data_IF_636197968955
#
_entry.id   IF_636197968955
#
_cell.length_a   1.000
_cell.length_b   1.000
_cell.length_c   1.000
_cell.angle_alpha   90.00
_cell.angle_beta   90.00
_cell.angle_gamma   90.00
#
_symmetry.space_group_name_H-M   'P 1'
#
loop_
_entity.id
_entity.type
_entity.pdbx_description
1 polymer ?
#
# COMPACT_ATOMS: atom_id res chain seq x y z
N UNK A 1 -43.44 11.27 -48.61
CA UNK A 1 -43.40 10.98 -47.11
C UNK A 1 -42.02 10.41 -46.64
N UNK A 2 -41.32 10.72 -46.78
CA UNK A 2 -40.28 9.88 -45.95
C UNK A 2 -39.46 10.62 -44.90
N UNK A 3 -40.19 9.97 -43.72
CA UNK A 3 -39.90 10.91 -42.28
C UNK A 3 -38.48 9.69 -41.78
N UNK A 4 -37.69 10.65 -42.13
CA UNK A 4 -36.07 9.94 -41.70
C UNK A 4 -36.29 10.10 -39.65
N UNK A 5 -36.71 8.87 -39.23
CA UNK A 5 -36.34 8.90 -38.15
C UNK A 5 -34.89 8.91 -37.11
N UNK A 6 -35.39 10.52 -36.43
CA UNK A 6 -33.30 10.47 -35.89
C UNK A 6 -33.36 9.28 -34.78
N UNK A 7 -32.29 9.53 -34.81
CA UNK A 7 -31.78 8.22 -33.88
C UNK A 7 -31.68 8.68 -32.46
N UNK A 8 -31.84 7.84 -31.29
CA UNK A 8 -32.25 8.29 -30.49
C UNK A 8 -30.50 8.65 -29.28
N UNK A 9 -30.93 9.81 -28.81
CA UNK A 9 -29.71 10.39 -27.50
C UNK A 9 -28.61 9.30 -27.09
N UNK A 10 -27.76 10.11 -27.33
CA UNK A 10 -25.91 9.59 -26.66
C UNK A 10 -26.81 8.96 -25.07
N UNK A 11 -25.55 8.16 -25.41
CA UNK A 11 -25.28 7.09 -24.22
C UNK A 11 -25.02 8.02 -22.71
N UNK A 12 -25.67 7.96 -21.64
CA UNK A 12 -25.58 8.78 -20.61
C UNK A 12 -24.33 8.38 -19.99
N UNK A 13 -23.00 9.23 -20.52
CA UNK A 13 -22.08 9.81 -19.51
C UNK A 13 -21.79 9.54 -18.35
N UNK A 14 -21.84 8.32 -17.48
CA UNK A 14 -22.31 8.88 -15.74
C UNK A 14 -21.48 9.94 -15.17
N UNK A 15 -22.12 10.50 -14.42
CA UNK A 15 -21.38 11.71 -13.94
C UNK A 15 -20.18 11.80 -13.50
N UNK A 16 -19.31 12.81 -13.14
CA UNK A 16 -18.18 12.91 -12.68
C UNK A 16 -18.19 12.28 -10.89
N UNK A 17 -19.40 12.38 -10.65
CA UNK A 17 -19.47 12.15 -9.48
C UNK A 17 -19.96 10.77 -8.89
N UNK A 18 -20.07 10.05 -9.85
CA UNK A 18 -20.80 8.53 -10.11
C UNK A 18 -19.70 7.89 -10.33
N UNK A 19 -18.46 8.63 -11.26
CA UNK A 19 -17.33 7.97 -11.24
C UNK A 19 -16.42 7.42 -10.33
N UNK A 20 -16.23 8.76 -9.52
CA UNK A 20 -15.99 9.12 -8.10
C UNK A 20 -16.44 8.22 -7.21
N UNK A 21 -17.65 7.81 -6.92
CA UNK A 21 -17.91 7.21 -6.31
C UNK A 21 -17.85 5.37 -6.35
N UNK A 22 -17.94 5.11 -7.81
CA UNK A 22 -17.42 3.80 -8.13
C UNK A 22 -16.07 3.49 -7.92
N UNK A 23 -15.49 4.57 -8.10
CA UNK A 23 -13.82 4.30 -7.81
C UNK A 23 -13.41 4.10 -6.06
N UNK A 24 -14.10 5.03 -5.50
CA UNK A 24 -14.01 4.89 -3.98
C UNK A 24 -14.39 3.22 -3.57
N UNK A 25 -15.30 2.73 -4.15
CA UNK A 25 -15.86 1.39 -3.63
C UNK A 25 -14.89 0.65 -4.44
N UNK A 26 -14.17 0.91 -5.47
CA UNK A 26 -13.83 -0.32 -6.06
C UNK A 26 -12.24 -0.65 -5.10
N UNK A 27 -11.83 0.98 -4.87
CA UNK A 27 -10.12 0.82 -3.86
C UNK A 27 -10.84 0.11 -2.32
N UNK A 28 -11.71 0.30 -1.79
CA UNK A 28 -12.74 -0.45 -0.50
C UNK A 28 -12.15 -1.56 -0.86
N UNK A 29 -13.02 -1.46 -1.59
CA UNK A 29 -12.91 -3.98 -2.09
C UNK A 29 -11.52 -4.48 -2.54
N UNK A 30 -10.48 -3.98 -3.11
CA UNK A 30 -9.51 -4.27 -3.42
C UNK A 30 -8.70 -4.62 -1.75
N UNK A 31 -8.69 -3.36 -1.31
CA UNK A 31 -8.12 -2.82 0.55
C UNK A 31 -8.96 -4.57 1.14
N UNK A 32 -10.11 -4.39 1.06
CA UNK A 32 -10.48 -5.05 2.28
C UNK A 32 -10.46 -7.33 2.03
N UNK A 33 -10.24 -7.30 0.39
CA UNK A 33 -9.60 -8.91 -0.08
C UNK A 33 -8.33 -8.74 0.46
N UNK A 34 -7.29 -7.53 0.28
CA UNK A 34 -6.05 -8.05 0.73
C UNK A 34 -5.34 -7.93 2.19
N UNK A 35 -6.34 -7.51 2.56
CA UNK A 35 -6.71 -7.64 4.19
C UNK A 35 -7.61 -9.08 4.31
N UNK A 36 -8.05 -9.58 4.10
CA UNK A 36 -8.62 -10.87 4.09
C UNK A 36 -7.63 -11.59 3.70
N UNK A 37 -6.66 -11.85 2.53
CA UNK A 37 -5.99 -12.67 2.64
C UNK A 37 -4.65 -12.79 3.08
N UNK A 38 -4.38 -11.75 3.98
CA UNK A 38 -3.22 -11.51 4.76
C UNK A 38 -3.63 -12.06 6.22
N UNK A 39 -4.92 -11.58 6.53
CA UNK A 39 -5.57 -12.34 7.95
C UNK A 39 -5.73 -14.34 7.56
N UNK A 40 -5.65 -14.92 6.69
CA UNK A 40 -6.44 -16.08 6.03
C UNK A 40 -4.13 -16.65 6.06
N UNK A 41 -3.46 -16.09 6.04
CA UNK A 41 -1.74 -16.01 6.08
C UNK A 41 -1.63 -16.25 8.28
N UNK A 42 -2.64 -15.84 9.04
CA UNK A 42 -2.15 -15.64 10.32
C UNK A 42 -1.62 -14.21 10.22
N UNK A 43 -2.25 -13.59 9.63
CA UNK A 43 -1.05 -12.07 9.86
C UNK A 43 -2.41 -11.22 10.25
N UNK A 44 -1.68 -10.41 11.22
CA UNK A 44 -2.88 -9.08 11.85
C UNK A 44 -2.60 -8.21 11.59
N UNK A 45 -3.61 -7.56 10.81
CA UNK A 45 -2.84 -5.33 10.67
C UNK A 45 -2.62 -4.95 12.01
N UNK A 46 -1.68 -4.59 12.43
CA UNK A 46 -1.54 -3.35 13.27
C UNK A 46 -1.48 -1.61 12.80
N UNK A 47 -1.98 -0.83 13.57
CA UNK A 47 -1.89 0.95 13.33
C UNK A 47 -0.91 1.30 14.28
N UNK A 48 0.33 1.80 13.63
CA UNK A 48 1.13 1.94 14.28
C UNK A 48 1.54 3.79 13.91
N UNK A 49 1.67 4.80 14.96
CA UNK A 49 1.99 6.00 14.94
C UNK A 49 3.53 6.14 14.72
N UNK A 50 4.06 6.78 13.29
CA UNK A 50 5.48 6.91 13.38
C UNK A 50 5.58 7.77 12.99
N UNK A 51 6.82 8.85 13.52
CA UNK A 51 7.37 10.22 13.04
C UNK A 51 6.78 10.82 11.44
N UNK A 52 6.84 12.13 11.53
CA UNK A 52 6.72 12.57 10.16
C UNK A 52 7.55 12.22 9.52
N UNK A 53 8.05 12.13 8.29
CA UNK A 53 8.99 11.95 7.43
C UNK A 53 9.96 13.27 6.61
N UNK A 54 8.54 13.95 6.44
CA UNK A 54 8.39 15.14 5.70
C UNK A 54 8.41 16.12 6.85
N UNK A 55 9.10 16.20 8.47
CA UNK A 55 9.07 17.08 9.20
C UNK A 55 10.55 17.47 8.95
N UNK A 56 10.92 18.89 8.81
CA UNK A 56 12.52 19.37 8.83
C UNK A 56 13.39 18.73 10.36
N UNK A 57 14.32 18.11 9.69
CA UNK A 57 15.59 17.48 10.83
C UNK A 57 15.34 15.68 10.71
N UNK A 58 13.98 15.46 10.16
CA UNK A 58 13.97 13.86 10.06
C UNK A 58 15.03 13.43 9.92
N UNK A 59 15.55 13.48 8.61
CA UNK A 59 16.83 13.25 7.72
C UNK A 59 17.77 12.72 8.84
N UNK A 60 18.07 14.12 9.52
CA UNK A 60 19.25 14.12 10.30
C UNK A 60 18.90 13.18 11.91
N UNK A 61 17.58 13.22 12.62
CA UNK A 61 17.73 12.49 13.45
C UNK A 61 17.43 10.94 13.32
N UNK A 62 16.84 10.35 12.04
CA UNK A 62 17.00 9.61 11.30
C UNK A 62 18.68 8.66 11.27
N UNK A 63 19.26 9.73 10.27
CA UNK A 63 20.76 9.66 10.19
C UNK A 63 21.15 9.00 11.75
N UNK A 64 20.99 9.75 13.02
CA UNK A 64 21.31 9.88 14.36
C UNK A 64 21.41 8.39 14.74
N UNK A 65 20.46 7.80 14.95
CA UNK A 65 19.26 6.75 15.47
C UNK A 65 20.18 5.71 14.71
N UNK A 66 20.21 5.75 13.55
CA UNK A 66 20.69 4.59 12.19
C UNK A 66 22.11 4.19 13.18
N UNK A 67 22.84 5.43 13.28
CA UNK A 67 24.23 5.14 13.66
C UNK A 67 24.48 4.32 15.14
N UNK A 68 23.35 5.15 15.91
CA UNK A 68 23.33 4.29 17.81
C UNK A 68 22.75 3.12 17.45
N UNK A 69 22.09 2.46 17.20
CA UNK A 69 21.55 0.94 16.26
C UNK A 69 22.88 0.08 16.02
N UNK A 70 23.38 0.63 14.47
CA UNK A 70 24.89 -0.29 14.19
C UNK A 70 25.84 0.35 14.99
N UNK A 71 25.83 0.79 16.07
CA UNK A 71 26.91 0.95 17.09
C UNK A 71 26.72 0.03 18.26
N UNK A 72 25.30 -0.16 18.45
CA UNK A 72 24.77 -0.76 19.58
C UNK A 72 26.11 -2.09 19.78
N UNK A 73 25.92 -2.86 20.97
CA UNK A 73 26.65 -4.12 20.99
C UNK A 73 26.07 -5.32 20.83
N UNK A 74 24.53 -5.11 20.56
CA UNK A 74 23.54 -6.47 20.27
C UNK A 74 23.37 -6.66 18.88
N UNK A 75 24.21 -5.62 18.04
CA UNK A 75 24.14 -5.16 16.74
C UNK A 75 23.91 -6.62 15.61
N UNK A 76 25.53 -6.84 15.86
CA UNK A 76 26.13 -8.14 15.42
C UNK A 76 25.41 -9.58 16.24
N UNK A 77 24.77 -9.82 17.04
CA UNK A 77 23.61 -11.05 17.29
C UNK A 77 22.53 -10.61 16.50
N UNK A 78 21.95 -9.52 16.64
CA UNK A 78 20.95 -9.11 16.18
C UNK A 78 20.29 -9.28 14.49
N UNK A 79 21.74 -8.57 14.06
CA UNK A 79 21.84 -9.36 12.46
C UNK A 79 22.21 -10.54 12.19
N UNK A 80 22.99 -11.27 13.08
CA UNK A 80 23.29 -12.78 12.81
C UNK A 80 22.08 -14.03 12.96
N UNK A 81 21.10 -13.17 13.52
CA UNK A 81 19.62 -13.84 13.85
C UNK A 81 18.97 -13.78 13.01
N UNK A 82 18.83 -12.42 12.14
CA UNK A 82 18.09 -12.36 10.79
C UNK A 82 18.23 -13.16 10.17
N UNK A 83 19.87 -12.99 9.29
CA UNK A 83 20.22 -13.36 8.55
C UNK A 83 19.67 -15.08 8.75
N UNK A 84 19.74 -15.69 9.90
CA UNK A 84 19.54 -17.27 9.95
C UNK A 84 18.29 -17.63 9.57
N UNK A 85 17.43 -16.65 9.65
CA UNK A 85 15.92 -16.76 9.36
C UNK A 85 15.14 -16.19 8.31
N UNK A 86 15.90 -15.49 7.86
CA UNK A 86 15.55 -14.85 6.46
C UNK A 86 15.89 -15.08 4.98
N UNK A 87 15.20 -16.22 4.62
CA UNK A 87 15.03 -16.18 3.37
C UNK A 87 14.46 -15.57 2.34
N UNK A 88 15.47 -14.43 1.24
CA UNK A 88 15.00 -14.03 -0.07
C UNK A 88 13.59 -14.76 -0.05
N UNK A 89 12.39 -14.62 -0.86
CA UNK A 89 11.52 -14.73 -1.37
C UNK A 89 11.71 -14.76 -2.84
N UNK A 90 12.15 -15.65 -3.50
CA UNK A 90 12.53 -15.81 -4.80
C UNK A 90 11.67 -14.96 -5.64
N UNK A 91 12.29 -14.40 -7.12
CA UNK A 91 11.51 -12.91 -7.51
C UNK A 91 10.22 -13.74 -8.37
N UNK A 92 9.07 -14.14 -7.63
CA UNK A 92 7.64 -14.10 -8.08
C UNK A 92 6.98 -12.94 -8.13
N UNK A 93 7.39 -11.85 -7.92
CA UNK A 93 6.62 -10.27 -8.29
C UNK A 93 7.34 -9.59 -9.76
N UNK A 94 7.79 -10.20 -10.29
CA UNK A 94 8.36 -9.65 -11.98
C UNK A 94 7.41 -9.60 -13.17
N UNK A 95 6.03 -9.47 -12.69
CA UNK A 95 5.24 -9.33 -13.97
C UNK A 95 3.96 -8.79 -13.62
#
# INVERSE_FOLDING_TARGET
>A
MDGETPPAAGQPVASPAERQAARRAANRRKVREHRQRLRAQGMRPIQIWVPDVHAPGFEAEARRQSRLVAQSPEEAEIQAFIDSVYEWPDDEYSQ
#
